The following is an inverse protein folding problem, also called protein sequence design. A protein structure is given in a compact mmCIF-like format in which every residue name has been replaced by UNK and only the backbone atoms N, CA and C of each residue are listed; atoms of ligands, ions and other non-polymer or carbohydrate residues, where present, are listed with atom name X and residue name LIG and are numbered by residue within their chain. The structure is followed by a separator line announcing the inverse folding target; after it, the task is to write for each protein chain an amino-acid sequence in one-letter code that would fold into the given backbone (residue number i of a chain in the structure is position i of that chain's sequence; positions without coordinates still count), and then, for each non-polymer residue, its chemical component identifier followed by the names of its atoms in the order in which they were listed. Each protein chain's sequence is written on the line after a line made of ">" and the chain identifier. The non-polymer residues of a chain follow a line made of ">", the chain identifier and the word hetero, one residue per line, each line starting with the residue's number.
data_IF_787427235320
#
_entry.id   IF_787427235320
#
_cell.length_a   1.000
_cell.length_b   1.000
_cell.length_c   1.000
_cell.angle_alpha   90.00
_cell.angle_beta   90.00
_cell.angle_gamma   90.00
#
_symmetry.space_group_name_H-M   'P 1'
#
loop_
_entity.id
_entity.type
_entity.pdbx_description
1 polymer ?
#
# COMPACT_ATOMS: atom_id res chain seq x y z
N UNK A 1 -45.79 -64.11 0.95
CA UNK A 1 -46.25 -63.59 0.07
C UNK A 1 -47.15 -62.03 0.29
N UNK A 2 -46.88 -60.74 0.57
CA UNK A 2 -47.70 -60.00 0.85
C UNK A 2 -47.30 -59.11 -0.46
N UNK A 3 -48.54 -58.31 -1.17
CA UNK A 3 -48.08 -57.47 -1.76
C UNK A 3 -48.54 -56.03 -1.13
N UNK A 4 -47.75 -55.31 -1.45
CA UNK A 4 -47.66 -53.84 -0.52
C UNK A 4 -48.16 -53.09 -1.88
N UNK A 5 -49.22 -52.95 -2.30
CA UNK A 5 -49.88 -51.78 -3.27
C UNK A 5 -49.14 -50.12 -2.70
N UNK A 6 -48.47 -49.78 -3.53
CA UNK A 6 -47.47 -48.31 -3.06
C UNK A 6 -48.62 -47.62 -3.65
N UNK A 7 -50.10 -46.98 -2.89
CA UNK A 7 -50.83 -45.76 -2.96
C UNK A 7 -49.93 -44.53 -3.93
N UNK A 8 -50.12 -44.07 -5.09
CA UNK A 8 -49.34 -42.85 -5.77
C UNK A 8 -50.24 -41.57 -5.06
N UNK A 9 -50.09 -40.99 -4.51
CA UNK A 9 -50.56 -39.87 -3.89
C UNK A 9 -50.73 -38.71 -5.25
N UNK A 10 -51.44 -38.45 -5.81
CA UNK A 10 -51.72 -37.39 -7.33
C UNK A 10 -51.43 -35.95 -6.41
N UNK A 11 -50.27 -35.34 -6.66
CA UNK A 11 -49.76 -33.93 -6.52
C UNK A 11 -50.77 -33.07 -7.08
N UNK A 12 -51.75 -32.03 -6.24
CA UNK A 12 -52.41 -31.45 -6.84
C UNK A 12 -51.10 -30.09 -7.95
N UNK A 13 -51.19 -30.55 -9.44
CA UNK A 13 -50.45 -29.23 -9.85
C UNK A 13 -51.00 -27.97 -9.58
N UNK A 14 -50.37 -27.44 -8.95
CA UNK A 14 -51.06 -25.77 -9.20
C UNK A 14 -51.04 -25.25 -10.12
N UNK A 15 -51.74 -25.56 -10.82
CA UNK A 15 -51.85 -24.74 -12.34
C UNK A 15 -52.09 -22.91 -11.85
N UNK A 16 -50.90 -22.40 -11.75
CA UNK A 16 -50.85 -20.71 -11.85
C UNK A 16 -51.60 -20.59 -13.52
N UNK A 17 -52.85 -20.36 -13.58
CA UNK A 17 -53.29 -19.89 -14.65
C UNK A 17 -53.19 -17.99 -14.97
N UNK A 18 -52.17 -18.08 -15.94
CA UNK A 18 -51.54 -16.83 -15.84
C UNK A 18 -52.69 -16.34 -16.79
N UNK A 19 -53.92 -15.32 -16.46
CA UNK A 19 -54.54 -14.32 -17.01
C UNK A 19 -53.75 -13.83 -17.97
N UNK A 20 -54.36 -14.21 -19.57
CA UNK A 20 -53.98 -13.18 -20.48
C UNK A 20 -54.54 -12.34 -20.89
N UNK A 21 -54.43 -10.88 -20.19
CA UNK A 21 -54.73 -9.90 -20.23
C UNK A 21 -54.11 -8.77 -21.63
N UNK A 22 -54.79 -8.80 -22.36
CA UNK A 22 -53.97 -7.98 -23.30
C UNK A 22 -53.51 -6.51 -22.41
N UNK A 23 -52.49 -6.42 -22.63
CA UNK A 23 -52.23 -4.48 -22.33
C UNK A 23 -52.34 -3.67 -23.24
N UNK A 24 -53.18 -3.11 -21.88
CA UNK A 24 -54.03 -1.61 -22.84
C UNK A 24 -52.97 -0.52 -23.09
N UNK A 25 -52.92 0.24 -24.48
CA UNK A 25 -51.95 1.03 -24.85
C UNK A 25 -51.58 2.25 -23.91
N UNK A 26 -52.49 2.62 -22.84
CA UNK A 26 -52.30 3.60 -21.51
C UNK A 26 -51.00 2.54 -20.59
N UNK A 27 -51.35 1.78 -20.60
CA UNK A 27 -50.30 0.76 -19.65
C UNK A 27 -49.52 0.35 -20.52
N UNK A 28 -49.12 0.56 -21.38
CA UNK A 28 -47.41 0.31 -21.72
C UNK A 28 -46.99 2.05 -22.21
N UNK A 29 -47.76 2.87 -22.52
CA UNK A 29 -47.24 4.23 -22.10
C UNK A 29 -46.74 4.06 -20.94
N UNK A 30 -47.37 4.26 -19.49
CA UNK A 30 -47.16 4.51 -18.77
C UNK A 30 -45.51 3.66 -18.28
N UNK A 31 -45.81 2.25 -18.69
CA UNK A 31 -44.75 1.54 -18.30
C UNK A 31 -43.18 2.20 -19.05
N UNK A 32 -43.39 2.69 -20.44
CA UNK A 32 -41.82 2.75 -20.55
C UNK A 32 -41.38 4.85 -20.22
N UNK A 33 -42.14 5.18 -19.40
CA UNK A 33 -42.33 6.40 -19.03
C UNK A 33 -41.38 5.94 -17.66
N UNK A 34 -42.07 5.26 -16.63
CA UNK A 34 -41.44 4.98 -15.68
C UNK A 34 -40.09 4.02 -15.43
N UNK A 35 -39.86 3.21 -16.62
CA UNK A 35 -38.60 2.90 -17.15
C UNK A 35 -37.58 3.73 -17.28
N UNK A 36 -38.17 4.62 -18.12
CA UNK A 36 -37.36 6.03 -18.51
C UNK A 36 -36.60 6.43 -17.44
N UNK A 37 -37.57 7.04 -16.85
CA UNK A 37 -36.78 7.55 -15.49
C UNK A 37 -36.06 7.14 -14.21
N UNK A 38 -36.37 5.80 -13.98
CA UNK A 38 -35.76 4.77 -13.46
C UNK A 38 -34.21 4.73 -14.27
N UNK A 39 -34.46 4.59 -15.56
CA UNK A 39 -33.08 4.32 -16.40
C UNK A 39 -31.70 5.32 -15.89
N UNK A 40 -32.53 6.56 -15.88
CA UNK A 40 -31.65 8.13 -15.62
C UNK A 40 -30.65 7.44 -14.18
N UNK A 41 -31.43 7.41 -12.87
CA UNK A 41 -31.32 6.86 -11.60
C UNK A 41 -30.68 5.96 -11.32
N UNK A 42 -30.40 4.35 -12.07
CA UNK A 42 -29.72 3.46 -11.95
C UNK A 42 -28.58 4.20 -12.78
N UNK A 43 -28.42 4.71 -13.44
CA UNK A 43 -27.05 4.86 -14.78
C UNK A 43 -26.42 6.17 -13.98
N UNK A 44 -27.17 6.91 -12.73
CA UNK A 44 -26.12 7.56 -11.93
C UNK A 44 -25.38 7.16 -10.66
N UNK A 45 -25.96 5.75 -10.80
CA UNK A 45 -25.23 5.08 -9.32
C UNK A 45 -24.25 3.85 -9.63
N UNK A 46 -24.77 3.57 -10.82
CA UNK A 46 -23.24 2.93 -11.86
C UNK A 46 -22.38 3.75 -12.00
N UNK A 47 -22.19 4.93 -12.46
CA UNK A 47 -21.21 5.69 -12.61
C UNK A 47 -20.53 5.87 -11.58
N UNK A 48 -21.45 6.36 -10.17
CA UNK A 48 -20.49 6.62 -8.49
C UNK A 48 -19.91 5.72 -8.16
N UNK A 49 -20.61 4.22 -8.22
CA UNK A 49 -20.15 2.93 -7.63
C UNK A 49 -18.62 2.55 -8.59
N UNK A 50 -18.44 2.50 -9.88
CA UNK A 50 -17.22 2.58 -10.82
C UNK A 50 -15.96 4.03 -10.32
N UNK A 51 -16.70 4.63 -10.13
CA UNK A 51 -15.75 5.51 -9.53
C UNK A 51 -15.02 5.50 -8.36
N UNK A 52 -16.03 4.96 -7.18
CA UNK A 52 -15.44 4.95 -6.04
C UNK A 52 -14.72 3.69 -6.06
N UNK A 53 -15.00 2.65 -6.75
CA UNK A 53 -14.19 1.22 -7.14
C UNK A 53 -12.82 1.75 -7.57
N UNK A 54 -12.72 2.61 -8.34
CA UNK A 54 -10.98 3.10 -8.84
C UNK A 54 -10.63 3.80 -7.93
N UNK A 55 -10.88 4.82 -7.08
CA UNK A 55 -10.14 5.56 -6.20
C UNK A 55 -9.81 4.17 -5.26
N UNK A 56 -10.82 3.26 -4.79
CA UNK A 56 -10.36 2.91 -3.62
C UNK A 56 -9.21 1.65 -4.12
N UNK A 57 -9.47 1.05 -5.32
CA UNK A 57 -8.05 0.65 -5.80
C UNK A 57 -6.91 0.96 -6.28
N UNK A 58 -6.80 2.38 -6.30
CA UNK A 58 -5.67 3.40 -6.56
C UNK A 58 -5.23 3.41 -5.34
N UNK A 59 -6.16 3.91 -4.27
CA UNK A 59 -5.60 3.86 -2.77
C UNK A 59 -5.18 2.58 -2.15
N UNK A 60 -5.20 1.34 -2.80
CA UNK A 60 -5.36 0.27 -2.09
C UNK A 60 -3.19 0.02 -2.85
N UNK A 61 -3.32 0.33 -4.24
CA UNK A 61 -2.12 0.35 -4.86
C UNK A 61 -0.95 1.10 -4.44
N UNK A 62 -1.07 2.00 -3.94
CA UNK A 62 -0.32 3.44 -3.56
C UNK A 62 -0.32 2.66 -1.82
N UNK A 63 -1.04 2.12 -0.95
CA UNK A 63 -0.31 1.75 -0.31
C UNK A 63 0.32 0.35 0.06
N UNK A 64 0.05 -0.87 -0.78
CA UNK A 64 0.65 -1.39 -0.59
C UNK A 64 2.32 -1.32 -1.62
N UNK A 65 2.26 -0.15 -2.26
CA UNK A 65 3.42 0.52 -2.89
C UNK A 65 4.52 1.00 -1.63
N UNK A 66 3.57 1.92 -0.67
CA UNK A 66 4.13 2.44 0.15
C UNK A 66 4.64 1.63 1.14
N UNK A 67 3.91 0.36 1.68
CA UNK A 67 4.54 -0.18 2.62
C UNK A 67 5.80 -0.87 2.50
N UNK A 68 5.58 -1.67 0.65
CA UNK A 68 6.87 -2.03 0.36
C UNK A 68 8.41 -1.50 0.50
N UNK A 69 7.99 -0.09 0.03
CA UNK A 69 8.79 0.61 0.40
C UNK A 69 9.75 1.20 1.26
N UNK A 70 8.63 1.30 2.16
CA UNK A 70 8.72 1.40 4.45
C UNK A 70 9.50 -0.11 4.52
N UNK A 71 9.16 -1.28 4.65
CA UNK A 71 9.90 -2.28 4.76
C UNK A 71 11.19 -2.28 4.03
N UNK A 72 11.41 -2.10 2.84
CA UNK A 72 12.90 -2.18 2.15
C UNK A 72 13.87 -0.95 3.42
N UNK A 73 13.21 -0.22 3.14
CA UNK A 73 13.85 1.36 4.33
C UNK A 73 14.41 0.51 5.55
N UNK A 74 13.35 0.08 6.97
CA UNK A 74 13.22 -0.48 7.82
C UNK A 74 14.26 -0.92 7.58
N UNK A 75 14.48 -2.40 6.63
CA UNK A 75 15.10 -3.71 6.93
C UNK A 75 16.96 -2.93 6.41
N UNK A 76 16.47 -1.72 5.76
CA UNK A 76 18.40 -1.07 5.48
C UNK A 76 18.62 -0.53 6.74
N UNK A 77 17.81 0.21 7.19
CA UNK A 77 18.24 1.17 8.79
C UNK A 77 18.34 0.38 9.65
N UNK A 78 17.75 -0.86 9.67
CA UNK A 78 17.90 -1.85 11.25
C UNK A 78 19.44 -2.01 11.06
N UNK A 79 19.80 -2.68 9.95
CA UNK A 79 21.69 -2.88 10.23
C UNK A 79 22.68 -1.32 9.51
N UNK A 80 22.13 -0.85 10.10
CA UNK A 80 23.00 0.26 9.60
C UNK A 80 24.37 0.57 10.96
N UNK A 81 25.01 1.11 10.41
CA UNK A 81 26.04 1.25 11.88
C UNK A 81 25.72 2.91 12.56
N UNK A 82 25.67 2.66 13.62
CA UNK A 82 25.92 3.63 14.14
C UNK A 82 26.50 4.94 14.06
N UNK A 83 26.53 6.18 13.95
CA UNK A 83 27.44 7.45 13.94
C UNK A 83 27.66 7.40 12.43
N UNK A 84 27.12 6.66 11.34
CA UNK A 84 27.52 7.13 10.00
C UNK A 84 26.24 7.32 9.36
N UNK A 85 24.68 7.47 10.05
CA UNK A 85 23.63 8.05 9.70
C UNK A 85 24.21 9.70 9.25
N UNK A 86 23.49 10.07 7.45
CA UNK A 86 23.59 11.77 7.13
C UNK A 86 22.87 11.72 6.49
N UNK A 87 21.91 12.56 6.46
CA UNK A 87 20.97 13.31 6.34
C UNK A 87 21.31 14.48 5.78
N UNK A 88 20.77 14.98 4.34
CA UNK A 88 21.35 16.17 3.54
C UNK A 88 19.99 16.48 2.56
N UNK A 89 20.47 17.46 1.88
CA UNK A 89 19.34 18.33 1.33
C UNK A 89 18.00 18.67 1.72
N UNK A 90 18.30 18.68 2.69
CA UNK A 90 16.78 19.08 3.39
C UNK A 90 15.73 18.16 4.14
N UNK A 91 16.19 17.01 4.23
CA UNK A 91 15.51 15.10 4.37
C UNK A 91 15.28 14.87 3.69
N UNK A 92 15.89 15.41 1.94
CA UNK A 92 15.43 14.65 0.95
C UNK A 92 16.14 12.92 0.62
N UNK A 93 17.74 13.17 1.21
CA UNK A 93 18.45 12.14 0.87
C UNK A 93 18.78 11.64 2.80
N UNK A 94 19.11 10.14 2.34
CA UNK A 94 19.69 9.48 3.87
C UNK A 94 21.14 8.64 3.28
N UNK A 95 21.53 9.11 4.04
CA UNK A 95 23.44 7.28 3.60
C UNK A 95 23.25 7.23 4.84
N UNK A 96 24.28 5.75 4.88
CA UNK A 96 24.84 5.46 5.59
C UNK A 96 25.37 4.15 5.40
N UNK A 97 26.33 3.82 6.29
CA UNK A 97 27.54 2.74 6.24
C UNK A 97 26.54 1.32 6.78
N UNK A 98 26.69 0.16 5.90
CA UNK A 98 26.13 -1.49 6.82
C UNK A 98 27.24 -2.03 6.91
N UNK A 99 27.55 -3.08 7.60
CA UNK A 99 28.52 -3.98 7.91
C UNK A 99 27.71 -5.29 7.30
N UNK A 100 28.27 -6.04 6.50
CA UNK A 100 27.76 -7.32 6.04
C UNK A 100 27.89 -8.22 7.13
N UNK A 101 28.71 -8.08 8.00
CA UNK A 101 28.93 -8.75 9.14
C UNK A 101 28.55 -8.02 10.68
N UNK A 102 28.09 -9.24 11.90
CA UNK A 102 28.65 -8.73 12.89
C UNK A 102 29.80 -8.08 13.39
N UNK A 103 30.74 -6.90 13.53
CA UNK A 103 31.89 -6.78 13.55
C UNK A 103 32.53 -7.58 14.69
N UNK A 104 33.71 -8.52 14.53
CA UNK A 104 34.60 -9.37 15.42
C UNK A 104 35.00 -7.96 15.72
N UNK A 105 35.94 -7.91 16.83
CA UNK A 105 36.68 -6.86 17.65
C UNK A 105 37.63 -6.02 16.61
N UNK A 106 38.06 -7.43 15.95
CA UNK A 106 39.55 -6.38 14.90
C UNK A 106 38.81 -5.85 13.42
N UNK A 107 37.36 -5.99 13.09
CA UNK A 107 36.88 -5.43 11.84
C UNK A 107 36.07 -4.44 11.83
N UNK A 108 35.95 -3.40 13.28
CA UNK A 108 35.35 -2.75 12.99
C UNK A 108 35.59 -1.33 12.11
N UNK A 109 36.85 -1.22 11.45
CA UNK A 109 37.30 -0.17 11.22
C UNK A 109 36.86 -0.44 9.34
N UNK A 110 36.26 -1.60 9.04
CA UNK A 110 36.53 -1.42 7.59
C UNK A 110 34.77 -2.26 6.92
N UNK A 111 34.16 -1.26 7.52
CA UNK A 111 32.93 -1.27 6.57
C UNK A 111 32.48 -0.21 5.61
N UNK A 112 33.07 -0.70 4.52
CA UNK A 112 33.28 0.58 3.41
C UNK A 112 31.82 0.29 2.80
N UNK A 113 30.76 0.14 2.99
CA UNK A 113 29.29 -0.12 1.93
C UNK A 113 28.49 0.94 2.45
N UNK A 114 28.57 2.01 1.33
CA UNK A 114 27.55 2.71 1.72
C UNK A 114 26.03 2.49 1.20
N UNK A 115 25.02 2.28 2.03
CA UNK A 115 23.94 2.94 1.81
C UNK A 115 23.32 3.97 1.11
N UNK A 116 22.37 4.18 0.90
CA UNK A 116 21.33 5.77 0.68
C UNK A 116 20.01 5.39 0.13
N UNK A 117 18.87 6.56 0.47
CA UNK A 117 17.45 6.65 -0.11
C UNK A 117 17.48 7.98 -0.57
N UNK A 118 16.81 8.13 -1.18
CA UNK A 118 16.57 9.80 -1.63
C UNK A 118 15.62 9.89 -2.54
N UNK A 119 14.45 10.62 -2.37
CA UNK A 119 13.48 11.16 -2.92
C UNK A 119 14.06 12.13 -4.32
N UNK A 120 13.52 11.92 -5.18
CA UNK A 120 13.62 12.76 -6.14
C UNK A 120 13.41 12.40 -7.24
N UNK A 121 12.71 13.45 -8.36
CA UNK A 121 12.35 13.31 -9.41
C UNK A 121 10.95 12.45 -9.37
N UNK A 122 10.43 12.68 -8.05
CA UNK A 122 9.01 11.71 -7.81
C UNK A 122 9.27 10.49 -7.69
N UNK A 123 10.06 10.03 -7.45
CA UNK A 123 10.45 8.42 -7.22
C UNK A 123 11.54 8.23 -5.90
N UNK A 124 10.92 7.64 -4.79
CA UNK A 124 11.77 7.11 -3.66
C UNK A 124 12.97 6.17 -4.59
N UNK A 125 14.22 6.22 -4.22
CA UNK A 125 15.14 5.37 -4.73
C UNK A 125 16.30 4.98 -3.49
N UNK A 126 16.43 4.00 -3.72
CA UNK A 126 17.49 3.10 -2.85
C UNK A 126 19.30 3.19 -3.58
N UNK A 127 20.03 3.30 -2.81
CA UNK A 127 21.71 3.10 -3.91
C UNK A 127 22.35 1.81 -2.78
N UNK A 128 22.85 1.01 -3.75
CA UNK A 128 23.94 0.06 -2.79
C UNK A 128 25.10 0.06 -3.66
N UNK A 129 26.16 -0.11 -2.90
CA UNK A 129 27.55 -0.34 -3.36
C UNK A 129 27.43 -1.55 -4.51
N UNK A 130 26.75 -2.38 -4.20
CA UNK A 130 26.74 -3.62 -5.40
C UNK A 130 25.83 -3.33 -6.90
N UNK A 131 25.60 -2.03 -6.75
CA UNK A 131 24.40 -1.93 -7.66
C UNK A 131 24.74 -0.70 -8.54
N UNK A 132 25.06 -0.55 -9.65
CA UNK A 132 25.80 0.42 -10.09
C UNK A 132 24.82 2.05 -10.46
N UNK A 133 23.37 0.91 -10.65
CA UNK A 133 22.26 2.46 -10.77
C UNK A 133 21.43 2.14 -9.46
N UNK A 134 20.64 3.03 -9.14
CA UNK A 134 19.86 3.25 -8.05
C UNK A 134 18.87 2.54 -8.24
N UNK A 135 18.33 1.70 -7.52
CA UNK A 135 16.75 1.17 -7.65
C UNK A 135 15.51 1.69 -7.13
N UNK A 136 14.78 2.01 -7.80
CA UNK A 136 13.37 2.56 -7.89
C UNK A 136 12.64 1.50 -6.99
N UNK A 137 12.12 2.14 -5.81
CA UNK A 137 11.58 1.43 -4.86
C UNK A 137 9.52 2.07 -4.87
N UNK A 138 9.65 3.31 -4.98
CA UNK A 138 7.99 3.88 -5.44
C UNK A 138 8.26 5.12 -6.36
N UNK A 139 7.05 5.16 -7.02
CA UNK A 139 7.02 5.89 -7.95
C UNK A 139 6.23 6.76 -7.68
N UNK A 140 6.10 8.20 -8.10
CA UNK A 140 5.00 9.30 -8.06
C UNK A 140 4.94 9.70 -6.26
N UNK A 141 6.98 9.51 -5.63
CA UNK A 141 6.80 9.49 -4.69
C UNK A 141 7.49 10.91 -4.11
N UNK A 142 7.17 11.26 -3.13
CA UNK A 142 7.37 12.63 -2.26
C UNK A 142 7.93 12.62 -0.96
N UNK A 143 9.05 12.72 -0.04
CA UNK A 143 8.79 13.20 0.99
C UNK A 143 10.22 13.39 1.96
N UNK A 144 10.51 13.15 3.48
CA UNK A 144 11.53 13.57 3.85
C UNK A 144 11.69 12.49 5.27
N UNK A 145 13.15 12.51 5.47
CA UNK A 145 13.74 11.93 6.13
C UNK A 145 14.20 12.80 7.50
N UNK A 146 13.97 12.79 8.55
CA UNK A 146 14.14 13.57 9.52
C UNK A 146 14.58 12.49 11.13
N UNK A 147 16.40 13.11 11.65
CA UNK A 147 16.72 12.23 12.74
C UNK A 147 15.57 12.29 14.13
N UNK A 148 15.95 11.33 14.44
CA UNK A 148 14.90 10.63 16.25
C UNK A 148 15.77 10.76 17.08
N UNK A 149 15.72 11.61 18.64
CA UNK A 149 14.67 12.47 18.67
C UNK A 149 15.01 14.09 17.75
N UNK A 150 13.84 14.56 17.62
CA UNK A 150 14.26 15.76 16.64
C UNK A 150 15.04 17.02 17.35
N UNK A 151 15.64 17.59 16.00
CA UNK A 151 16.65 18.85 16.50
C UNK A 151 18.24 18.07 17.16
N UNK A 152 18.73 16.72 16.91
CA UNK A 152 20.37 16.00 17.21
C UNK A 152 20.35 15.80 15.62
N UNK A 153 21.89 15.96 15.85
CA UNK A 153 22.33 15.79 14.41
C UNK A 153 22.31 14.07 13.71
N UNK A 154 22.39 13.82 12.94
CA UNK A 154 21.75 12.64 12.02
C UNK A 154 22.75 11.37 12.56
N UNK A 155 23.87 11.66 13.03
CA UNK A 155 25.32 11.17 13.21
C UNK A 155 25.07 10.50 14.66
N UNK A 156 24.05 11.62 15.20
CA UNK A 156 23.74 10.98 16.84
C UNK A 156 22.39 10.89 16.93
N UNK A 157 21.86 10.54 16.26
CA UNK A 157 20.10 9.72 16.51
C UNK A 157 20.47 8.84 16.33
N UNK A 158 19.11 8.06 17.49
CA UNK A 158 19.00 6.73 17.71
C UNK A 158 18.17 6.72 16.57
N UNK A 159 17.55 7.04 15.66
CA UNK A 159 16.77 6.51 14.83
C UNK A 159 16.60 7.45 13.50
N UNK A 160 15.22 7.37 12.75
CA UNK A 160 15.10 8.27 11.69
C UNK A 160 13.39 8.50 11.55
N UNK A 161 12.75 8.81 11.36
CA UNK A 161 11.39 9.44 11.15
C UNK A 161 11.40 9.72 9.40
N UNK A 162 10.83 9.00 8.94
CA UNK A 162 10.53 8.98 7.37
C UNK A 162 8.97 9.11 7.39
N UNK A 163 8.94 10.30 6.62
CA UNK A 163 7.51 10.75 5.73
C UNK A 163 7.33 10.14 4.44
N UNK A 164 6.52 9.44 3.79
CA UNK A 164 6.57 9.29 2.48
C UNK A 164 4.93 9.84 2.02
N UNK A 165 4.79 10.56 0.80
CA UNK A 165 3.59 10.98 0.29
C UNK A 165 3.51 10.32 -1.31
N UNK A 166 2.89 9.86 -1.11
CA UNK A 166 2.52 8.78 -2.70
C UNK A 166 1.19 9.38 -3.49
N UNK A 167 1.05 9.67 -4.69
CA UNK A 167 0.12 10.42 -5.60
C UNK A 167 0.17 9.32 -6.54
N UNK A 168 -2.06 9.71 -6.85
CA UNK A 168 -2.04 8.98 -8.42
C UNK A 168 -3.02 9.96 -8.99
N UNK A 169 -1.84 10.58 -9.90
CA UNK A 169 -2.82 11.82 -10.62
C UNK A 169 -3.70 11.38 -11.29
N UNK A 170 -3.77 10.53 -12.06
CA UNK A 170 -5.32 9.35 -12.49
C UNK A 170 -6.32 9.57 -11.97
N UNK A 171 -6.49 9.15 -10.59
CA UNK A 171 -7.42 8.73 -9.43
C UNK A 171 -7.64 10.11 -8.56
N UNK A 172 -6.83 10.97 -8.66
CA UNK A 172 -6.58 12.18 -7.58
C UNK A 172 -6.90 11.49 -6.19
N UNK A 173 -6.17 10.44 -6.00
CA UNK A 173 -5.70 9.87 -5.08
C UNK A 173 -4.30 10.59 -4.14
N UNK A 174 -3.68 10.70 -3.01
CA UNK A 174 -3.06 11.07 -2.74
C UNK A 174 -2.92 10.26 -0.70
N UNK A 175 -1.47 9.96 -0.44
CA UNK A 175 -2.02 8.62 0.73
C UNK A 175 -0.46 9.08 0.94
N UNK A 176 -0.13 9.18 2.52
CA UNK A 176 0.51 10.00 3.21
C UNK A 176 0.80 8.73 4.09
N UNK A 177 2.43 7.98 4.48
CA UNK A 177 2.28 7.57 5.25
C UNK A 177 3.94 7.80 5.95
N UNK A 178 3.48 7.43 7.33
CA UNK A 178 4.83 8.31 8.51
C UNK A 178 5.16 7.36 9.09
N UNK A 179 6.66 7.00 8.96
CA UNK A 179 7.58 5.16 10.28
C UNK A 179 8.76 6.37 11.26
N UNK A 180 8.68 5.86 11.86
CA UNK A 180 9.60 6.24 12.99
C UNK A 180 10.34 4.62 13.00
N UNK A 181 11.51 5.05 12.57
CA UNK A 181 13.15 3.48 12.59
C UNK A 181 13.96 3.61 13.44
N UNK A 182 14.32 2.95 14.62
CA UNK A 182 15.04 3.06 15.46
C UNK A 182 16.13 1.81 14.51
N UNK A 183 17.45 3.09 14.73
CA UNK A 183 18.83 2.51 14.54
C UNK A 183 19.68 1.65 15.13
N UNK A 184 19.35 0.31 15.26
CA UNK A 184 19.69 -0.38 16.69
C UNK A 184 21.72 -0.13 16.49
N UNK A 185 21.84 0.82 17.98
CA UNK A 185 22.92 0.84 18.32
C UNK A 185 23.00 -0.65 19.00
N UNK A 186 23.45 -1.65 18.31
CA UNK A 186 24.13 -2.69 19.07
C UNK A 186 25.89 -2.08 19.85
N UNK A 187 25.34 -1.70 20.75
CA UNK A 187 26.42 -1.47 22.28
C UNK A 187 26.28 -2.71 22.29
N UNK A 188 27.05 -3.71 21.74
CA UNK A 188 27.68 -5.48 22.03
C UNK A 188 28.73 -4.78 22.94
N UNK A 189 28.21 -4.34 24.00
CA UNK A 189 29.46 -4.65 25.29
C UNK A 189 29.17 -5.78 25.56
N UNK A 190 30.93 -6.64 24.68
CA UNK A 190 31.62 -7.52 25.16
C UNK A 190 31.79 -7.46 26.72
N UNK A 191 31.14 -7.79 27.63
CA UNK A 191 31.30 -8.37 28.70
C UNK A 191 32.42 -9.21 28.88
N UNK A 192 33.35 -8.77 28.68
CA UNK A 192 34.61 -10.32 29.21
C UNK A 192 34.38 -10.51 30.84
N UNK A 193 33.58 -11.49 30.89
CA UNK A 193 34.66 -12.48 31.91
C UNK A 193 35.66 -12.83 32.14
#
# INVERSE_FOLDING_TARGET
>A
MGNEKISQSADPAIGVAFAQGGLTLIELIVAIVILGILSVGATALIVRSVQTYQTNRAAGELASQGEMALTVLSRGLHNAQPGTLSIYNGGASLSFKRCAAPPSAAAASTCPRGYGFAFSNGKLTQSTPNWPSAQVLAVNASGAFSPLPAGVSASTASGVSVMLTLSDPAADVRLSLSRAIAVLSSAYSVVNN
#
